data_IF_372992981519
#
_entry.id   IF_372992981519
#
_cell.length_a   1.000
_cell.length_b   1.000
_cell.length_c   1.000
_cell.angle_alpha   90.00
_cell.angle_beta   90.00
_cell.angle_gamma   90.00
#
_symmetry.space_group_name_H-M   'P 1'
#
loop_
_entity.id
_entity.type
_entity.pdbx_description
1 polymer ?
#
# COMPACT_ATOMS: atom_id res chain seq x y z
N UNK A 1 -9.58 20.89 0.96
CA UNK A 1 -8.69 20.36 0.30
C UNK A 1 -7.33 20.50 1.24
N UNK A 2 -7.35 19.18 2.12
CA UNK A 2 -6.61 19.24 3.77
C UNK A 2 -5.16 18.91 2.80
N UNK A 3 -3.91 19.83 2.84
CA UNK A 3 -2.78 19.46 3.00
C UNK A 3 -2.46 18.80 4.04
N UNK A 4 -1.80 17.61 3.97
CA UNK A 4 -1.01 16.98 4.87
C UNK A 4 0.28 17.65 4.93
N UNK A 5 0.02 18.19 5.85
CA UNK A 5 1.67 18.98 6.44
C UNK A 5 3.04 17.90 6.23
N UNK A 6 3.80 17.36 5.31
CA UNK A 6 4.81 17.10 5.39
C UNK A 6 5.51 17.55 6.61
N UNK A 7 5.35 16.43 8.03
CA UNK A 7 6.24 16.45 8.95
C UNK A 7 7.60 16.57 8.62
N UNK A 8 7.80 17.99 8.45
CA UNK A 8 9.90 17.87 8.37
C UNK A 8 10.13 17.50 9.15
N UNK A 9 11.29 16.85 9.03
CA UNK A 9 12.36 16.85 10.49
C UNK A 9 12.59 17.95 10.99
N UNK A 10 12.39 18.33 12.10
CA UNK A 10 13.14 18.98 12.85
C UNK A 10 14.59 19.04 13.45
N UNK A 11 15.20 20.42 12.95
CA UNK A 11 16.84 20.22 12.78
C UNK A 11 17.71 21.06 13.51
N UNK A 12 18.67 21.15 14.76
CA UNK A 12 18.92 22.59 15.35
C UNK A 12 18.12 23.27 16.09
N UNK A 13 17.70 24.59 15.16
CA UNK A 13 17.37 25.66 15.66
C UNK A 13 16.16 25.76 15.04
N UNK A 14 15.34 24.79 14.59
CA UNK A 14 14.09 24.63 13.86
C UNK A 14 12.91 23.77 15.11
N UNK A 15 13.83 23.13 15.72
CA UNK A 15 13.42 22.62 16.98
C UNK A 15 12.09 23.36 17.94
N UNK A 16 10.94 22.98 18.02
CA UNK A 16 9.95 23.31 18.91
C UNK A 16 10.01 23.34 20.15
N UNK A 17 10.40 21.65 20.67
CA UNK A 17 10.48 21.66 21.68
C UNK A 17 11.26 22.16 22.67
N UNK A 18 10.86 22.96 24.23
CA UNK A 18 11.46 23.57 25.04
C UNK A 18 12.75 22.78 25.63
N UNK A 19 12.22 21.13 25.98
CA UNK A 19 12.97 19.76 26.75
C UNK A 19 13.05 18.68 25.79
N UNK A 20 14.05 18.31 25.34
CA UNK A 20 14.49 16.79 24.75
C UNK A 20 14.76 16.05 25.88
N UNK A 21 14.31 14.58 24.99
CA UNK A 21 15.36 13.35 25.69
C UNK A 21 16.30 13.89 24.38
N UNK A 22 17.73 13.37 25.05
CA UNK A 22 18.39 13.86 24.68
C UNK A 22 19.46 12.01 24.21
N UNK A 23 19.77 11.49 23.08
CA UNK A 23 20.74 10.45 22.69
C UNK A 23 21.87 11.21 21.96
N UNK A 24 23.24 10.38 22.60
CA UNK A 24 24.52 11.02 21.95
C UNK A 24 24.54 10.59 20.65
N UNK A 25 26.02 10.83 19.94
CA UNK A 25 26.50 10.21 18.71
C UNK A 25 26.63 8.86 18.15
N UNK A 26 26.69 8.51 19.77
CA UNK A 26 27.12 6.55 19.65
C UNK A 26 25.88 5.80 20.23
N UNK A 27 24.58 6.88 20.36
CA UNK A 27 23.26 5.91 21.07
C UNK A 27 23.55 6.06 22.41
N UNK A 28 24.28 6.78 23.50
CA UNK A 28 24.44 6.82 24.72
C UNK A 28 23.06 7.95 25.18
N UNK A 29 22.29 7.15 26.09
CA UNK A 29 20.77 8.06 26.81
C UNK A 29 21.74 9.25 27.67
N UNK A 30 21.74 10.16 27.22
CA UNK A 30 21.91 11.72 28.05
C UNK A 30 20.85 11.52 28.98
N UNK A 31 19.20 11.79 28.72
CA UNK A 31 18.79 11.89 29.39
C UNK A 31 17.80 13.45 29.09
N UNK A 32 16.99 13.41 29.98
CA UNK A 32 16.03 15.26 29.50
C UNK A 32 16.78 16.65 29.65
N UNK A 33 17.04 17.29 28.72
CA UNK A 33 17.90 18.20 28.29
C UNK A 33 16.86 19.61 27.57
N UNK A 34 17.26 20.54 28.32
CA UNK A 34 16.62 21.95 27.51
C UNK A 34 16.96 21.75 26.16
N UNK A 35 16.58 21.87 25.30
CA UNK A 35 16.64 22.69 23.77
C UNK A 35 18.45 23.58 23.50
N UNK A 36 18.59 24.49 24.07
CA UNK A 36 19.57 25.24 24.42
C UNK A 36 20.83 24.21 24.83
N UNK A 37 20.55 23.40 25.88
CA UNK A 37 21.92 22.22 26.15
C UNK A 37 22.07 21.30 25.37
N UNK A 38 21.66 21.10 25.07
CA UNK A 38 21.04 19.80 23.61
C UNK A 38 21.66 20.59 21.99
N UNK A 39 21.67 21.64 22.13
CA UNK A 39 22.25 22.52 20.90
C UNK A 39 23.99 23.06 21.02
N UNK A 40 24.14 23.05 22.27
CA UNK A 40 25.20 23.42 22.38
C UNK A 40 26.01 21.89 22.57
N UNK A 41 25.92 21.30 23.25
CA UNK A 41 26.48 19.20 23.22
C UNK A 41 26.91 19.45 22.03
N UNK A 42 25.84 19.54 20.86
CA UNK A 42 25.67 19.65 19.32
C UNK A 42 26.68 20.02 18.75
N UNK A 43 26.36 21.18 19.06
CA UNK A 43 28.03 22.43 18.55
C UNK A 43 29.34 21.41 19.06
N UNK A 44 29.69 21.08 20.11
CA UNK A 44 30.68 20.82 20.48
C UNK A 44 31.06 19.74 20.25
N UNK A 45 30.48 18.74 18.97
CA UNK A 45 31.04 17.74 18.37
C UNK A 45 30.58 17.87 16.95
N UNK A 46 30.45 19.39 16.78
CA UNK A 46 30.45 19.67 15.31
C UNK A 46 29.22 18.92 14.43
N UNK A 47 28.22 18.53 15.35
CA UNK A 47 27.11 17.90 14.40
C UNK A 47 25.56 18.37 14.47
N UNK A 48 24.67 17.93 13.88
CA UNK A 48 23.59 18.30 14.37
C UNK A 48 22.62 17.72 14.91
N UNK A 49 21.57 18.67 15.70
CA UNK A 49 20.88 17.81 16.76
C UNK A 49 19.76 17.91 15.95
N UNK A 50 19.24 16.66 15.75
CA UNK A 50 17.69 15.88 15.18
C UNK A 50 16.28 15.00 15.68
N UNK A 51 15.19 15.60 15.72
CA UNK A 51 14.31 15.42 16.68
C UNK A 51 13.81 13.84 15.49
N UNK A 52 14.21 12.77 16.39
CA UNK A 52 13.74 11.55 15.79
C UNK A 52 12.19 11.10 16.49
N UNK A 53 11.76 11.44 17.43
CA UNK A 53 10.49 10.65 17.34
C UNK A 53 9.72 12.37 18.20
N UNK A 54 9.28 13.01 16.71
CA UNK A 54 8.51 14.33 17.91
C UNK A 54 7.40 14.14 18.86
N UNK A 55 6.51 12.61 18.20
CA UNK A 55 5.54 12.34 19.27
C UNK A 55 5.24 12.13 20.73
N UNK A 56 6.72 11.23 20.92
CA UNK A 56 7.41 11.19 22.35
C UNK A 56 7.17 12.07 23.44
N UNK A 57 6.85 11.90 24.75
CA UNK A 57 6.82 13.46 25.97
C UNK A 57 7.74 12.76 26.57
N UNK A 58 9.14 13.73 27.22
CA UNK A 58 9.37 14.56 25.95
C UNK A 58 9.86 14.27 24.70
N UNK A 59 9.98 15.40 23.47
CA UNK A 59 10.55 14.50 22.01
C UNK A 59 11.56 14.22 22.44
N UNK A 60 12.30 13.18 21.25
CA UNK A 60 13.17 12.19 21.29
C UNK A 60 14.27 13.27 20.14
N UNK A 61 15.31 13.52 20.99
CA UNK A 61 16.50 14.18 19.99
C UNK A 61 17.85 13.45 19.96
N UNK A 62 18.67 13.15 18.82
CA UNK A 62 19.72 12.51 18.49
C UNK A 62 20.75 13.35 17.62
N UNK A 63 22.01 13.32 18.27
CA UNK A 63 23.01 14.04 17.65
C UNK A 63 23.54 13.30 16.90
N UNK A 64 23.68 13.88 15.35
CA UNK A 64 24.09 12.87 14.11
C UNK A 64 24.15 13.83 13.30
N UNK A 65 25.29 14.11 12.00
CA UNK A 65 25.27 13.91 11.22
C UNK A 65 23.76 13.96 9.92
N UNK A 66 22.82 14.97 9.73
CA UNK A 66 21.38 15.17 9.12
C UNK A 66 21.35 14.98 7.95
N UNK A 67 22.54 15.43 6.93
CA UNK A 67 22.80 15.06 5.77
C UNK A 67 22.93 13.76 5.46
N UNK A 68 23.65 13.18 6.17
CA UNK A 68 23.50 11.39 6.78
C UNK A 68 22.36 10.49 6.87
N UNK A 69 21.56 11.27 7.98
CA UNK A 69 20.52 10.59 8.31
C UNK A 69 19.38 10.49 6.98
N UNK A 70 19.53 11.92 6.21
CA UNK A 70 18.25 12.15 5.32
C UNK A 70 18.62 11.11 4.14
N UNK A 71 19.83 11.00 3.68
CA UNK A 71 20.32 9.85 2.67
C UNK A 71 20.00 8.50 3.11
N UNK A 72 19.92 7.90 4.32
CA UNK A 72 19.78 6.73 4.86
C UNK A 72 18.34 6.87 5.10
N UNK A 73 17.23 7.60 5.24
CA UNK A 73 16.25 7.24 5.34
C UNK A 73 15.40 7.81 3.75
N UNK A 74 16.15 8.06 2.84
CA UNK A 74 15.38 8.34 1.70
C UNK A 74 16.04 6.35 0.90
N UNK A 75 16.70 6.42 1.24
CA UNK A 75 17.69 4.87 0.62
C UNK A 75 15.90 3.66 1.45
N UNK A 76 16.17 4.09 2.59
CA UNK A 76 15.05 2.87 3.82
C UNK A 76 14.14 3.08 2.89
N UNK A 77 13.41 4.06 2.66
CA UNK A 77 11.97 4.61 1.56
C UNK A 77 11.91 4.01 0.59
N UNK A 78 12.88 4.02 0.02
CA UNK A 78 12.97 3.31 -1.38
C UNK A 78 13.17 1.77 -1.18
N UNK A 79 13.59 1.25 -0.36
CA UNK A 79 13.84 -0.06 0.09
C UNK A 79 12.28 -0.88 -0.15
N UNK A 80 11.79 0.14 0.83
CA UNK A 80 10.48 -0.44 1.56
C UNK A 80 9.07 -0.69 0.18
N UNK A 81 9.47 1.00 -0.29
CA UNK A 81 8.41 0.95 -1.57
C UNK A 81 9.01 -0.26 -2.66
N UNK A 82 10.43 -1.00 -3.00
CA UNK A 82 10.55 -2.29 -3.62
C UNK A 82 10.08 -3.37 -3.49
N UNK A 83 9.69 -3.35 -1.69
CA UNK A 83 9.46 -4.46 -1.31
C UNK A 83 7.68 -4.10 -1.31
N UNK A 84 7.01 -3.24 -1.56
CA UNK A 84 5.86 -3.33 -1.84
C UNK A 84 5.11 -4.18 -2.64
N UNK A 85 4.34 -4.97 -2.56
CA UNK A 85 3.82 -5.84 -3.86
C UNK A 85 2.83 -4.64 -3.97
N UNK A 86 2.73 -4.24 -5.23
CA UNK A 86 1.80 -3.68 -6.08
C UNK A 86 0.94 -4.81 -6.27
N UNK A 87 -0.27 -4.81 -5.70
CA UNK A 87 -1.59 -5.61 -6.30
C UNK A 87 -2.08 -4.70 -7.39
N UNK A 88 -2.18 -5.67 -8.36
CA UNK A 88 -3.04 -4.59 -9.72
C UNK A 88 -4.26 -5.87 -9.93
N UNK A 89 -4.82 -4.43 -10.62
CA UNK A 89 -6.29 -5.28 -10.92
C UNK A 89 -6.31 -6.01 -12.35
N UNK A 90 -6.51 -6.62 -12.60
CA UNK A 90 -6.30 -7.41 -14.10
C UNK A 90 -7.87 -6.93 -14.52
N UNK A 91 -8.50 -7.53 -15.66
CA UNK A 91 -9.70 -7.46 -15.98
C UNK A 91 -9.56 -8.38 -17.17
N UNK A 92 -10.49 -9.37 -17.03
CA UNK A 92 -10.75 -10.52 -18.16
C UNK A 92 -12.45 -9.69 -18.57
N UNK A 93 -12.60 -9.90 -19.46
CA UNK A 93 -13.90 -9.91 -20.46
C UNK A 93 -14.63 -11.17 -21.02
N UNK A 94 -15.79 -11.11 -20.49
CA UNK A 94 -16.32 -12.38 -21.60
C UNK A 94 -17.58 -11.78 -21.63
N UNK A 95 -18.46 -12.58 -23.04
CA UNK A 95 -19.30 -12.35 -23.86
C UNK A 95 -20.69 -13.45 -22.60
N UNK A 96 -21.85 -13.17 -22.52
CA UNK A 96 -22.84 -13.67 -22.35
C UNK A 96 -23.13 -15.18 -23.03
N UNK A 97 -22.76 -15.09 -24.34
CA UNK A 97 -22.55 -16.45 -25.22
C UNK A 97 -21.30 -16.99 -25.64
N UNK A 98 -20.73 -17.14 -24.49
CA UNK A 98 -18.81 -16.97 -24.86
C UNK A 98 -19.31 -18.37 -24.91
N UNK A 99 -18.07 -19.13 -26.01
CA UNK A 99 -18.06 -21.04 -26.08
C UNK A 99 -17.32 -21.01 -25.35
N UNK A 100 -17.45 -22.55 -24.93
CA UNK A 100 -16.71 -23.25 -24.04
C UNK A 100 -14.92 -23.48 -24.17
N UNK A 101 -14.50 -23.43 -25.06
CA UNK A 101 -13.29 -22.89 -25.39
C UNK A 101 -12.67 -22.34 -25.42
N UNK A 102 -13.24 -20.65 -25.78
CA UNK A 102 -13.14 -19.20 -25.12
C UNK A 102 -12.71 -18.99 -23.65
N UNK A 103 -14.07 -19.33 -23.13
CA UNK A 103 -14.27 -19.86 -21.96
C UNK A 103 -13.23 -20.50 -21.09
N UNK A 104 -12.70 -20.90 -21.82
CA UNK A 104 -11.90 -22.10 -20.64
C UNK A 104 -9.90 -21.59 -20.88
N UNK A 105 -9.58 -20.67 -21.85
CA UNK A 105 -8.54 -19.90 -22.16
C UNK A 105 -8.30 -18.71 -21.57
N UNK A 106 -9.90 -18.19 -21.05
CA UNK A 106 -9.92 -16.89 -20.15
C UNK A 106 -9.65 -17.52 -19.03
N UNK A 107 -10.38 -18.53 -18.26
CA UNK A 107 -10.32 -18.83 -17.00
C UNK A 107 -8.75 -19.16 -16.79
N UNK A 108 -8.09 -19.54 -17.62
CA UNK A 108 -6.94 -20.04 -17.42
C UNK A 108 -5.73 -18.70 -17.72
N UNK A 109 -6.32 -17.34 -17.85
CA UNK A 109 -5.67 -16.88 -17.64
C UNK A 109 -5.51 -15.79 -16.47
N UNK A 110 -7.05 -15.78 -15.73
CA UNK A 110 -7.49 -15.40 -14.90
C UNK A 110 -6.81 -15.96 -13.55
N UNK A 111 -7.05 -17.74 -13.60
CA UNK A 111 -6.44 -17.96 -12.70
C UNK A 111 -4.54 -18.10 -12.42
N UNK A 112 -3.96 -17.78 -13.92
CA UNK A 112 -2.64 -17.00 -13.96
C UNK A 112 -2.60 -15.90 -13.40
N UNK A 113 -3.60 -14.92 -13.20
CA UNK A 113 -2.98 -13.51 -12.82
C UNK A 113 -3.41 -13.52 -11.30
N UNK A 114 -4.10 -14.63 -10.46
CA UNK A 114 -4.63 -14.67 -9.27
C UNK A 114 -3.18 -15.44 -8.53
N UNK A 115 -2.45 -16.20 -9.00
CA UNK A 115 -1.45 -16.86 -8.88
C UNK A 115 -0.42 -16.19 -8.25
N UNK A 116 -0.21 -14.98 -9.06
CA UNK A 116 0.68 -14.15 -9.28
C UNK A 116 0.38 -12.88 -7.94
N UNK A 117 -0.71 -13.31 -7.81
CA UNK A 117 -1.31 -12.05 -6.28
C UNK A 117 -2.11 -10.95 -6.76
N UNK A 118 -2.38 -10.84 -8.30
CA UNK A 118 -3.50 -9.56 -8.51
C UNK A 118 -4.42 -10.01 -8.52
N UNK A 119 -5.29 -9.14 -8.57
CA UNK A 119 -6.85 -9.09 -8.77
C UNK A 119 -7.35 -9.76 -9.55
N UNK A 120 -8.66 -10.21 -9.81
CA UNK A 120 -9.18 -10.57 -11.02
C UNK A 120 -10.51 -9.60 -11.27
N UNK A 121 -10.86 -8.82 -12.21
CA UNK A 121 -12.18 -8.03 -12.50
C UNK A 121 -12.60 -8.67 -13.67
N UNK A 122 -13.69 -9.80 -13.73
CA UNK A 122 -14.49 -10.27 -14.54
C UNK A 122 -15.43 -9.96 -14.79
N UNK A 123 -15.80 -8.75 -15.92
CA UNK A 123 -16.35 -8.59 -16.51
C UNK A 123 -17.44 -9.21 -17.73
N UNK A 124 -18.80 -8.90 -17.72
CA UNK A 124 -19.35 -9.03 -18.94
C UNK A 124 -20.06 -7.70 -19.42
N UNK A 125 -20.14 -7.30 -20.56
CA UNK A 125 -20.95 -6.31 -21.44
C UNK A 125 -22.09 -7.16 -22.32
N UNK A 126 -23.08 -6.43 -22.19
CA UNK A 126 -24.13 -7.01 -22.72
C UNK A 126 -24.86 -5.08 -23.66
N UNK A 127 -25.06 -6.50 -24.58
CA UNK A 127 -25.23 -5.02 -26.11
C UNK A 127 -26.67 -5.56 -26.44
N UNK A 128 -27.33 -4.95 -26.59
CA UNK A 128 -28.96 -4.70 -27.77
C UNK A 128 -29.47 -5.21 -26.42
N UNK A 129 -30.60 -6.41 -26.92
CA UNK A 129 -31.65 -7.04 -26.42
C UNK A 129 -30.49 -7.84 -25.30
N UNK A 130 -29.81 -8.16 -25.05
CA UNK A 130 -28.77 -8.82 -24.66
C UNK A 130 -28.72 -8.65 -22.89
N UNK A 131 -29.42 -7.61 -22.44
CA UNK A 131 -29.57 -6.87 -21.17
C UNK A 131 -30.71 -7.44 -20.38
N UNK A 132 -31.64 -7.38 -20.92
CA UNK A 132 -33.08 -8.24 -20.87
C UNK A 132 -32.72 -9.76 -20.04
N UNK A 133 -31.44 -10.16 -20.61
CA UNK A 133 -31.28 -11.42 -19.87
C UNK A 133 -30.07 -11.42 -19.09
N UNK A 134 -30.39 -11.00 -17.62
CA UNK A 134 -28.88 -10.61 -17.15
C UNK A 134 -28.20 -11.88 -16.46
N UNK A 135 -29.57 -12.91 -15.92
CA UNK A 135 -29.46 -14.07 -15.88
C UNK A 135 -28.44 -15.11 -16.35
N UNK A 136 -27.94 -14.99 -17.60
CA UNK A 136 -26.86 -15.67 -18.32
C UNK A 136 -25.69 -15.46 -18.15
N UNK A 137 -25.59 -14.18 -18.38
CA UNK A 137 -24.14 -13.51 -17.33
C UNK A 137 -24.13 -13.37 -16.02
N UNK A 138 -24.88 -13.51 -15.52
CA UNK A 138 -24.92 -13.47 -14.03
C UNK A 138 -24.55 -15.19 -13.57
N UNK A 139 -25.14 -16.10 -14.22
CA UNK A 139 -24.47 -17.80 -14.38
C UNK A 139 -22.99 -17.99 -15.21
N UNK A 140 -22.23 -17.06 -16.47
CA UNK A 140 -21.40 -17.22 -16.76
C UNK A 140 -20.43 -16.77 -15.60
N UNK A 141 -20.55 -15.54 -14.82
CA UNK A 141 -19.24 -15.14 -14.00
C UNK A 141 -19.53 -16.17 -12.43
N UNK A 142 -20.39 -16.80 -12.03
CA UNK A 142 -20.21 -17.75 -11.06
C UNK A 142 -19.68 -19.00 -11.40
N UNK A 143 -20.02 -19.30 -12.72
CA UNK A 143 -19.21 -20.31 -13.37
C UNK A 143 -17.59 -20.34 -13.14
N UNK A 144 -17.32 -18.95 -13.64
CA UNK A 144 -15.81 -18.24 -13.19
C UNK A 144 -15.56 -18.46 -12.20
N UNK A 145 -16.16 -17.87 -10.89
CA UNK A 145 -15.66 -18.02 -9.66
C UNK A 145 -15.75 -19.09 -9.37
N UNK A 146 -16.36 -19.82 -9.25
CA UNK A 146 -16.62 -21.33 -8.89
C UNK A 146 -14.95 -22.44 -9.97
N UNK A 147 -14.86 -21.70 -10.83
CA UNK A 147 -13.53 -22.50 -11.36
C UNK A 147 -12.31 -22.08 -10.35
N UNK A 148 -12.73 -21.37 -10.03
CA UNK A 148 -11.31 -20.53 -9.29
C UNK A 148 -11.89 -20.75 -7.86
N UNK A 149 -12.17 -21.28 -7.32
CA UNK A 149 -12.93 -21.35 -5.57
C UNK A 149 -10.92 -22.29 -5.01
N UNK A 150 -10.86 -22.87 -5.70
CA UNK A 150 -9.26 -23.62 -4.91
C UNK A 150 -8.43 -22.60 -4.59
N UNK A 151 -8.35 -21.35 -5.81
CA UNK A 151 -7.25 -20.24 -5.29
C UNK A 151 -7.80 -18.98 -4.91
N UNK A 152 -9.09 -18.60 -5.22
CA UNK A 152 -9.56 -17.56 -5.32
C UNK A 152 -10.67 -17.18 -4.26
N UNK A 153 -11.12 -16.56 -3.49
CA UNK A 153 -11.97 -15.51 -2.77
C UNK A 153 -12.82 -14.54 -4.11
N UNK A 154 -14.22 -14.83 -3.87
CA UNK A 154 -14.59 -13.61 -4.63
C UNK A 154 -15.35 -12.43 -3.54
N UNK A 155 -14.49 -11.28 -3.68
CA UNK A 155 -14.51 -10.04 -3.01
C UNK A 155 -15.81 -9.37 -2.96
N UNK A 156 -16.19 -9.09 -4.47
CA UNK A 156 -17.62 -8.70 -4.23
C UNK A 156 -18.41 -9.64 -5.83
N UNK A 157 -19.58 -9.80 -4.78
CA UNK A 157 -20.84 -10.78 -5.79
C UNK A 157 -20.86 -10.01 -7.53
N UNK A 158 -21.44 -10.89 -8.22
CA UNK A 158 -22.26 -9.89 -9.44
C UNK A 158 -23.17 -8.76 -9.25
N UNK A 159 -22.88 -7.26 -10.04
CA UNK A 159 -23.07 -6.33 -9.36
C UNK A 159 -23.04 -5.67 -11.44
N UNK A 160 -24.15 -5.58 -10.87
CA UNK A 160 -24.37 -4.32 -12.34
C UNK A 160 -24.28 -3.16 -12.10
N UNK A 161 -22.99 -2.34 -13.72
CA UNK A 161 -23.20 -1.27 -13.78
C UNK A 161 -22.99 -0.47 -15.05
N UNK A 162 -24.10 0.10 -15.36
CA UNK A 162 -24.74 0.23 -16.39
C UNK A 162 -25.52 -1.32 -17.36
N UNK A 163 -24.72 -1.06 -18.36
CA UNK A 163 -24.59 -2.04 -19.14
C UNK A 163 -23.61 -3.12 -19.05
N UNK A 164 -23.01 -3.56 -17.61
CA UNK A 164 -21.92 -4.71 -17.61
C UNK A 164 -21.82 -5.21 -16.12
N UNK A 165 -21.90 -6.46 -16.29
CA UNK A 165 -21.32 -6.83 -15.16
C UNK A 165 -20.52 -7.32 -14.62
N UNK A 166 -19.97 -7.36 -13.37
CA UNK A 166 -18.69 -7.78 -12.98
C UNK A 166 -19.01 -8.27 -11.72
N UNK A 167 -17.45 -9.46 -11.55
CA UNK A 167 -17.37 -9.99 -9.98
C UNK A 167 -15.93 -9.46 -9.89
N UNK A 168 -15.15 -9.40 -8.25
CA UNK A 168 -14.08 -9.25 -8.10
C UNK A 168 -13.83 -10.79 -7.46
N UNK A 169 -12.14 -10.81 -8.04
CA UNK A 169 -12.07 -12.02 -7.01
C UNK A 169 -10.31 -11.98 -7.01
N UNK A 170 -10.01 -12.42 -5.59
CA UNK A 170 -8.83 -11.90 -5.11
C UNK A 170 -7.86 -13.20 -4.90
N UNK A 171 -6.49 -13.72 -4.72
CA UNK A 171 -6.29 -14.52 -4.02
C UNK A 171 -6.57 -14.78 -2.86
N UNK A 172 -7.05 -16.26 -2.29
CA UNK A 172 -6.95 -16.70 -1.20
C UNK A 172 -6.05 -16.64 -0.72
N UNK A 173 -6.40 -16.03 0.94
CA UNK A 173 -5.05 -16.08 2.05
C UNK A 173 -4.56 -17.63 2.69
N UNK A 174 -5.66 -18.27 2.44
CA UNK A 174 -5.79 -19.77 2.71
C UNK A 174 -4.75 -20.86 2.33
N UNK A 175 -3.97 -20.58 0.70
CA UNK A 175 -3.64 -20.60 0.00
C UNK A 175 -1.79 -20.18 -0.29
N UNK A 176 -1.61 -19.11 0.50
CA UNK A 176 -0.36 -18.46 0.54
C UNK A 176 0.51 -19.38 1.66
#
# INVERSE_FOLDING_TARGET
VSTIAKNQTQVNEKIRAKELRLIGQNGDQIGVKSKREALEMAERVELDLVVVAPNAKPPVARIMDYGKYKFEQQKKEKEMKKKQKVINVKEIRLSPTIEEHDFQTKLKNGRKFLTKGDKCKVSIRFRGRAITHKEIGQRVLEKFADECKDIATVEQKPKMEGRQMFIMLALSLIHI
#
